data_IF_504997896083
#
_entry.id   IF_504997896083
#
_cell.length_a   1.000
_cell.length_b   1.000
_cell.length_c   1.000
_cell.angle_alpha   90.00
_cell.angle_beta   90.00
_cell.angle_gamma   90.00
#
_symmetry.space_group_name_H-M   'P 1'
#
loop_
_entity.id
_entity.type
_entity.pdbx_description
1 polymer ?
#
# COMPACT_ATOMS: atom_id res chain seq x y z
N UNK A 1 -4.58 -17.93 13.92
CA UNK A 1 -5.66 -17.40 13.14
C UNK A 1 -5.80 -15.94 13.86
N UNK A 2 -5.57 -15.53 14.72
CA UNK A 2 -5.71 -13.91 15.03
C UNK A 2 -4.97 -12.93 14.01
N UNK A 3 -3.55 -13.37 13.75
CA UNK A 3 -3.04 -12.74 12.79
C UNK A 3 -3.49 -12.47 11.42
N UNK A 4 -3.89 -13.87 11.12
CA UNK A 4 -4.68 -13.98 9.45
C UNK A 4 -5.73 -13.01 9.64
N UNK A 5 -6.32 -12.92 10.41
CA UNK A 5 -7.68 -11.93 10.36
C UNK A 5 -7.25 -10.45 10.11
N UNK A 6 -6.58 -9.79 11.26
CA UNK A 6 -5.39 -8.94 11.09
C UNK A 6 -5.13 -8.30 10.12
N UNK A 7 -4.61 -9.00 8.86
CA UNK A 7 -4.11 -9.01 7.88
C UNK A 7 -4.97 -8.68 6.90
N UNK A 8 -6.09 -9.47 6.83
CA UNK A 8 -7.40 -9.51 5.89
C UNK A 8 -8.23 -7.89 6.28
N UNK A 9 -8.34 -7.32 7.66
CA UNK A 9 -9.21 -6.60 7.60
C UNK A 9 -7.98 -5.43 7.10
N UNK A 10 -7.01 -5.43 7.95
CA UNK A 10 -5.83 -4.10 6.79
C UNK A 10 -6.19 -4.40 5.45
N UNK A 11 -5.89 -5.67 5.05
CA UNK A 11 -6.26 -5.37 3.14
C UNK A 11 -7.50 -5.07 2.90
N UNK A 12 -8.61 -5.60 3.47
CA UNK A 12 -9.88 -5.04 3.19
C UNK A 12 -10.01 -3.48 3.23
N UNK A 13 -9.72 -2.91 4.23
CA UNK A 13 -9.44 -1.15 4.56
C UNK A 13 -8.86 -0.94 3.51
N UNK A 14 -7.57 -0.94 3.28
CA UNK A 14 -6.84 -0.42 2.40
C UNK A 14 -8.08 0.10 0.82
N UNK A 15 -8.32 -1.70 0.30
CA UNK A 15 -8.66 -1.25 -0.72
C UNK A 15 -10.33 -0.54 -0.38
N UNK A 16 -10.81 -0.92 0.79
CA UNK A 16 -12.57 0.01 1.06
C UNK A 16 -11.82 1.70 0.91
N UNK A 17 -10.91 2.12 1.56
CA UNK A 17 -9.64 3.42 0.74
C UNK A 17 -9.76 3.77 -0.43
N UNK A 18 -9.53 3.04 -1.22
CA UNK A 18 -8.77 3.07 -2.60
C UNK A 18 -10.40 3.75 -3.53
N UNK A 19 -11.46 2.03 -3.24
CA UNK A 19 -13.24 2.06 -3.77
C UNK A 19 -13.43 3.54 -3.35
N UNK A 20 -13.22 4.44 -2.63
CA UNK A 20 -14.17 5.67 -1.99
C UNK A 20 -13.17 6.55 -2.00
N UNK A 21 -12.12 6.63 -2.89
CA UNK A 21 -11.37 8.11 -2.88
C UNK A 21 -11.65 8.85 -4.03
N UNK A 22 -11.72 10.27 -3.51
CA UNK A 22 -11.81 11.20 -4.34
C UNK A 22 -10.89 11.73 -5.24
N UNK A 23 -9.34 11.34 -4.42
CA UNK A 23 -8.58 12.17 -4.54
C UNK A 23 -7.32 10.75 -4.94
N UNK A 24 -6.05 11.42 -6.00
CA UNK A 24 -5.20 10.39 -6.16
C UNK A 24 -4.19 9.99 -4.80
N UNK A 25 -4.32 11.25 -3.90
CA UNK A 25 -3.45 11.10 -2.60
C UNK A 25 -4.26 10.28 -1.75
N UNK A 26 -5.69 10.19 -1.69
CA UNK A 26 -6.48 9.06 -1.11
C UNK A 26 -6.18 7.83 -1.83
N UNK A 27 -6.43 7.60 -2.85
CA UNK A 27 -6.15 5.87 -3.18
C UNK A 27 -4.37 6.01 -2.98
N UNK A 28 -3.33 6.17 -3.20
CA UNK A 28 -2.19 6.01 -2.93
C UNK A 28 -2.38 5.52 -1.78
N UNK A 29 -2.96 6.25 -0.57
CA UNK A 29 -2.56 5.82 1.06
C UNK A 29 -3.20 4.90 1.25
N UNK A 30 -4.66 4.71 0.22
CA UNK A 30 -4.73 2.87 0.59
C UNK A 30 -4.42 1.78 -0.05
N UNK A 31 -3.81 2.13 -0.82
CA UNK A 31 -3.00 1.17 -1.87
C UNK A 31 -1.50 1.22 -1.07
N UNK A 32 -0.97 1.67 0.17
CA UNK A 32 0.36 1.77 1.21
C UNK A 32 0.07 0.93 2.03
N UNK A 33 -1.46 1.25 2.35
CA UNK A 33 -2.33 0.13 3.86
C UNK A 33 -2.45 -1.38 3.33
N UNK A 34 -2.33 -1.64 2.23
CA UNK A 34 -2.72 -2.95 1.80
C UNK A 34 -0.96 -3.78 2.01
N UNK A 35 0.04 -2.43 1.33
CA UNK A 35 1.30 -3.26 1.40
C UNK A 35 1.93 -3.07 2.64
N UNK A 36 1.48 -2.38 3.95
CA UNK A 36 1.83 -2.49 5.43
C UNK A 36 1.09 -3.66 5.69
N UNK A 37 -0.26 -4.14 4.89
CA UNK A 37 -0.80 -5.75 5.15
C UNK A 37 0.06 -7.19 4.92
N UNK A 38 0.71 -6.42 3.73
CA UNK A 38 1.51 -7.91 3.35
C UNK A 38 2.98 -7.51 4.23
N UNK A 39 3.66 -6.60 4.33
CA UNK A 39 5.09 -6.68 5.16
C UNK A 39 4.66 -6.96 6.56
N UNK A 40 3.25 -6.73 7.40
CA UNK A 40 2.84 -7.37 8.21
C UNK A 40 2.78 -9.23 8.87
N UNK A 41 2.61 -9.51 6.81
CA UNK A 41 1.88 -10.88 7.16
C UNK A 41 2.77 -11.77 7.02
N UNK A 42 4.05 -11.45 5.92
CA UNK A 42 5.30 -11.75 6.18
C UNK A 42 6.56 -11.42 7.39
N UNK A 43 6.23 -10.40 8.41
CA UNK A 43 6.66 -10.25 9.67
C UNK A 43 6.26 -11.32 10.47
N UNK A 44 4.90 -11.50 10.54
CA UNK A 44 4.50 -12.65 10.97
C UNK A 44 4.48 -13.81 10.73
N UNK A 45 5.38 -14.39 9.69
CA UNK A 45 5.54 -15.24 9.22
C UNK A 45 6.93 -16.03 9.14
N UNK A 46 7.54 -14.93 9.93
CA UNK A 46 9.03 -14.98 10.01
C UNK A 46 10.04 -15.05 8.80
N UNK A 47 9.28 -14.76 7.55
CA UNK A 47 10.25 -14.99 6.39
C UNK A 47 11.14 -13.29 6.34
N UNK A 48 12.15 -13.49 6.71
CA UNK A 48 13.19 -12.24 6.67
C UNK A 48 13.19 -11.63 5.30
N UNK A 49 13.92 -12.62 4.35
CA UNK A 49 13.94 -12.76 2.81
C UNK A 49 12.43 -11.67 2.37
N UNK A 50 11.27 -11.82 2.35
CA UNK A 50 10.48 -12.06 1.94
C UNK A 50 9.81 -10.78 2.46
N UNK A 51 10.13 -10.39 3.55
CA UNK A 51 10.23 -8.87 4.51
C UNK A 51 10.62 -7.69 4.26
N UNK A 52 12.38 -8.19 3.80
CA UNK A 52 12.72 -7.22 3.17
C UNK A 52 12.32 -7.01 1.41
N UNK A 53 12.00 -8.27 0.98
CA UNK A 53 11.51 -8.04 -0.85
C UNK A 53 10.03 -7.10 -0.55
N UNK A 54 9.22 -7.34 0.69
CA UNK A 54 7.90 -6.53 0.81
C UNK A 54 8.04 -5.51 1.01
N UNK A 55 9.12 -4.89 1.87
CA UNK A 55 9.42 -3.04 2.20
C UNK A 55 10.41 -2.71 1.28
N UNK A 56 10.72 -3.18 0.68
CA UNK A 56 12.24 -3.07 -0.34
C UNK A 56 10.90 -1.98 -2.00
N UNK A 57 9.73 -3.24 -2.21
CA UNK A 57 8.98 -3.14 -3.36
C UNK A 57 7.63 -1.65 -2.86
N UNK A 58 8.13 -2.15 -1.69
CA UNK A 58 6.63 -0.80 -0.84
C UNK A 58 7.31 0.36 -1.57
N UNK A 59 8.26 0.72 -0.99
CA UNK A 59 8.84 1.97 -1.18
C UNK A 59 9.14 2.28 -2.45
N UNK A 60 9.47 1.40 -3.26
CA UNK A 60 9.68 1.57 -4.81
C UNK A 60 8.09 1.78 -5.49
N UNK A 61 7.00 1.11 -5.10
CA UNK A 61 5.59 1.61 -5.71
C UNK A 61 5.21 3.19 -4.73
N UNK A 62 5.58 3.58 -3.79
CA UNK A 62 5.17 4.23 -3.64
C UNK A 62 5.92 5.67 -4.02
N UNK A 63 7.29 5.87 -4.09
CA UNK A 63 8.02 6.47 -5.69
C UNK A 63 7.49 6.78 -6.63
N UNK A 64 6.86 5.41 -6.94
CA UNK A 64 6.44 5.57 -8.62
C UNK A 64 5.23 6.02 -8.66
N UNK A 65 4.38 5.82 -7.74
CA UNK A 65 2.90 6.66 -7.53
C UNK A 65 2.78 8.04 -7.57
N UNK A 66 3.96 8.12 -6.69
CA UNK A 66 4.03 9.87 -5.84
C UNK A 66 4.96 11.07 -7.25
N UNK A 67 5.63 10.09 -8.18
CA UNK A 67 6.18 10.23 -9.40
C UNK A 67 5.08 10.82 -10.59
N UNK A 68 4.29 9.93 -10.36
CA UNK A 68 3.14 10.12 -11.09
C UNK A 68 2.20 11.07 -11.04
N UNK A 69 1.60 11.02 -9.50
CA UNK A 69 0.83 12.22 -9.68
C UNK A 69 1.58 13.73 -9.37
N UNK A 70 2.98 13.95 -9.36
CA UNK A 70 3.73 14.95 -9.19
C UNK A 70 3.13 15.46 -10.83
N UNK A 71 3.51 14.09 -11.41
CA UNK A 71 3.65 14.46 -13.48
C UNK A 71 2.24 14.80 -13.85
N UNK A 72 1.71 14.30 -13.37
CA UNK A 72 0.07 14.85 -13.45
C UNK A 72 -0.75 16.15 -12.81
N UNK A 73 -0.28 16.23 -11.76
CA UNK A 73 -0.12 17.46 -11.45
C UNK A 73 0.36 18.90 -12.39
N UNK A 74 1.57 18.43 -12.42
CA UNK A 74 2.33 19.34 -13.61
C UNK A 74 1.69 19.38 -15.00
N UNK A 75 1.21 18.74 -15.49
CA UNK A 75 0.19 19.01 -16.54
C UNK A 75 -1.44 19.36 -16.79
N UNK A 76 -1.76 19.67 -15.32
CA UNK A 76 -3.39 20.23 -15.01
C UNK A 76 -4.00 18.93 -14.82
N UNK A 77 -3.89 17.87 -14.69
CA UNK A 77 -4.97 16.47 -14.36
C UNK A 77 -4.87 16.62 -13.44
N UNK A 78 -5.46 17.40 -12.66
CA UNK A 78 -5.24 16.84 -10.38
C UNK A 78 -6.29 18.11 -9.94
#
# INVERSE_FOLDING_TARGET
MTAVYFVLIIMAGGLAVIATARSLVRAIIGAEVMTLGAIYATAVARDINMLAVAASAGVFETVLLVATLFKMARRGYV
#
